data_IF_335592176467
#
_entry.id   IF_335592176467
#
_cell.length_a   1.000
_cell.length_b   1.000
_cell.length_c   1.000
_cell.angle_alpha   90.00
_cell.angle_beta   90.00
_cell.angle_gamma   90.00
#
_symmetry.space_group_name_H-M   'P 1'
#
loop_
_entity.id
_entity.type
_entity.pdbx_description
1 polymer ?
#
# COMPACT_ATOMS: atom_id res chain seq x y z
N UNK A 1 10.10 -7.72 -43.57
CA UNK A 1 8.92 -8.20 -42.41
C UNK A 1 7.28 -7.27 -41.96
N UNK A 2 6.57 -7.63 -42.87
CA UNK A 2 5.57 -6.82 -42.78
C UNK A 2 4.53 -6.73 -41.35
N UNK A 3 4.83 -7.68 -41.00
CA UNK A 3 3.97 -7.26 -39.39
C UNK A 3 5.18 -7.02 -38.16
N UNK A 4 6.53 -6.51 -38.12
CA UNK A 4 7.08 -5.74 -37.53
C UNK A 4 7.29 -4.89 -37.81
N UNK A 5 7.05 -3.68 -37.01
CA UNK A 5 7.10 -2.54 -37.63
C UNK A 5 8.52 -1.45 -36.75
N UNK A 6 8.84 -2.35 -35.80
CA UNK A 6 9.47 -1.68 -34.60
C UNK A 6 10.01 -3.01 -33.63
N UNK A 7 11.61 -2.70 -33.33
CA UNK A 7 11.78 -3.60 -32.67
C UNK A 7 12.93 -2.62 -31.83
N UNK A 8 12.96 -2.89 -30.44
CA UNK A 8 14.30 -1.97 -29.89
C UNK A 8 14.52 -2.65 -28.44
N UNK A 9 15.22 -3.15 -27.96
CA UNK A 9 16.13 -4.13 -26.84
C UNK A 9 16.65 -3.24 -25.95
N UNK A 10 16.41 -2.98 -24.40
CA UNK A 10 17.20 -2.24 -24.24
C UNK A 10 17.83 -3.12 -23.06
N UNK A 11 19.31 -2.89 -22.01
CA UNK A 11 19.64 -2.94 -21.21
C UNK A 11 20.48 -1.98 -20.38
N UNK A 12 20.13 -1.68 -19.05
CA UNK A 12 20.83 -0.98 -17.98
C UNK A 12 21.33 -1.50 -16.76
N UNK A 13 22.17 -0.82 -16.04
CA UNK A 13 23.05 -1.10 -15.29
C UNK A 13 23.36 0.24 -14.62
N UNK A 14 22.91 0.25 -13.17
CA UNK A 14 23.66 1.56 -12.59
C UNK A 14 23.85 1.66 -11.01
N UNK A 15 24.58 2.58 -10.34
CA UNK A 15 24.64 2.35 -9.32
C UNK A 15 24.30 3.94 -8.77
N UNK A 16 23.24 3.68 -7.65
CA UNK A 16 22.98 4.84 -6.87
C UNK A 16 22.89 4.94 -5.69
N UNK A 17 23.56 6.04 -5.02
CA UNK A 17 23.78 6.46 -3.52
C UNK A 17 22.55 7.22 -3.13
N UNK A 18 22.48 6.73 -1.42
CA UNK A 18 21.08 7.68 -0.89
C UNK A 18 21.89 7.84 0.44
N UNK A 19 21.83 8.81 0.68
CA UNK A 19 22.61 9.84 1.93
C UNK A 19 21.43 9.93 2.70
N UNK A 20 20.45 9.41 2.63
CA UNK A 20 18.96 10.16 3.49
C UNK A 20 19.30 9.91 4.96
N UNK A 21 20.43 10.34 5.65
CA UNK A 21 20.16 10.40 7.57
C UNK A 21 21.01 12.14 7.80
N UNK A 22 20.43 12.32 9.12
CA UNK A 22 20.10 13.25 9.39
C UNK A 22 21.83 14.25 9.48
N UNK A 23 21.46 15.64 9.42
CA UNK A 23 22.95 16.38 9.37
C UNK A 23 23.86 15.86 10.69
N UNK A 24 25.10 15.27 10.43
CA UNK A 24 26.10 14.90 11.61
C UNK A 24 25.55 13.41 12.15
N UNK A 25 24.59 12.53 11.82
CA UNK A 25 23.97 11.36 12.16
C UNK A 25 24.88 10.33 12.58
N UNK A 26 26.20 10.18 11.87
CA UNK A 26 27.10 9.47 12.46
C UNK A 26 27.78 10.00 13.78
N UNK A 27 27.50 11.28 14.17
CA UNK A 27 28.30 11.47 15.64
C UNK A 27 27.47 11.81 16.95
N UNK A 28 28.00 11.63 18.02
CA UNK A 28 27.13 11.84 18.88
C UNK A 28 26.36 13.10 19.12
N UNK A 29 25.67 13.86 19.27
CA UNK A 29 24.44 15.11 19.57
C UNK A 29 24.29 15.13 21.01
N UNK A 30 24.46 16.21 21.46
CA UNK A 30 23.74 17.15 22.69
C UNK A 30 22.47 18.40 22.33
N UNK A 31 21.94 17.87 23.60
CA UNK A 31 20.99 19.36 23.21
C UNK A 31 20.94 20.01 24.81
N UNK A 32 21.01 20.95 24.67
CA UNK A 32 20.46 21.84 25.38
C UNK A 32 19.05 22.15 25.87
N UNK A 33 19.18 22.96 27.18
CA UNK A 33 17.33 23.19 27.28
C UNK A 33 17.39 22.79 28.67
N UNK A 34 18.31 21.64 29.27
CA UNK A 34 18.29 20.70 30.67
C UNK A 34 18.62 21.37 31.69
N UNK A 35 17.64 21.27 32.82
CA UNK A 35 18.64 22.04 33.99
C UNK A 35 18.48 20.74 35.38
N UNK A 36 19.48 21.07 36.11
CA UNK A 36 20.28 19.97 36.90
C UNK A 36 20.68 21.10 38.26
N UNK A 37 20.12 20.84 39.80
CA UNK A 37 20.15 21.84 40.55
C UNK A 37 20.17 23.45 40.39
N UNK A 38 19.19 24.19 39.32
CA UNK A 38 19.46 25.53 39.01
C UNK A 38 20.24 25.24 37.89
N UNK A 39 21.18 24.70 37.53
CA UNK A 39 22.23 24.55 36.39
C UNK A 39 22.17 24.08 34.70
N UNK A 40 22.36 25.07 33.80
CA UNK A 40 21.92 24.54 32.59
C UNK A 40 22.58 23.61 32.46
N UNK A 41 22.15 22.37 31.71
CA UNK A 41 22.81 21.23 31.80
C UNK A 41 23.18 20.84 30.53
N UNK A 42 23.48 19.86 29.92
CA UNK A 42 23.69 19.38 28.46
C UNK A 42 23.32 18.04 28.45
N UNK A 43 22.35 17.32 27.59
CA UNK A 43 22.09 15.81 27.56
C UNK A 43 22.92 15.32 26.07
N UNK A 44 23.11 14.17 26.23
CA UNK A 44 22.88 13.46 24.87
C UNK A 44 21.67 13.06 24.54
N UNK A 45 21.59 13.97 23.20
CA UNK A 45 20.17 13.67 22.28
C UNK A 45 20.25 12.24 21.11
N UNK A 46 21.48 11.73 21.02
CA UNK A 46 21.46 11.03 19.77
C UNK A 46 23.16 10.03 19.89
N UNK A 47 23.26 8.80 20.24
CA UNK A 47 24.37 8.27 20.09
C UNK A 47 24.84 7.77 18.84
N UNK A 48 25.89 8.18 18.51
CA UNK A 48 27.01 8.72 17.43
C UNK A 48 27.29 6.95 16.68
N UNK A 49 26.93 6.76 14.97
CA UNK A 49 27.54 5.85 14.82
C UNK A 49 28.45 5.97 13.43
N UNK A 50 29.97 5.71 14.10
CA UNK A 50 30.87 6.24 13.34
C UNK A 50 31.21 5.56 11.71
N UNK A 51 30.44 3.94 12.00
CA UNK A 51 30.09 3.39 10.81
C UNK A 51 29.55 3.78 10.00
N UNK A 52 28.53 4.23 9.94
CA UNK A 52 27.52 4.67 9.21
C UNK A 52 28.17 5.18 7.69
N UNK A 53 27.29 4.52 7.05
CA UNK A 53 27.49 4.43 5.66
C UNK A 53 26.66 4.83 4.65
N UNK A 54 26.65 5.35 3.14
CA UNK A 54 25.51 5.32 2.27
C UNK A 54 24.96 3.98 1.82
N UNK A 55 23.60 3.84 1.78
CA UNK A 55 22.57 2.95 0.78
C UNK A 55 23.35 2.98 -0.57
N UNK A 56 23.34 1.73 -1.15
CA UNK A 56 23.92 1.35 -2.51
C UNK A 56 22.92 0.81 -3.10
N UNK A 57 22.23 1.01 -3.84
CA UNK A 57 21.42 0.58 -5.10
C UNK A 57 21.59 0.07 -6.14
N UNK A 58 21.90 -1.12 -6.57
CA UNK A 58 22.40 -1.38 -7.33
C UNK A 58 21.18 -1.96 -8.80
N UNK A 59 20.81 -1.66 -9.67
CA UNK A 59 19.72 -1.53 -10.31
C UNK A 59 19.91 -1.96 -11.86
N UNK A 60 19.72 -3.29 -12.19
CA UNK A 60 19.80 -3.75 -12.97
C UNK A 60 17.96 -3.77 -14.04
N UNK A 61 18.05 -3.47 -15.61
CA UNK A 61 16.44 -3.59 -16.31
C UNK A 61 17.07 -4.21 -17.41
N UNK A 62 16.35 -4.97 -18.01
CA UNK A 62 16.42 -5.60 -19.49
C UNK A 62 14.94 -5.22 -19.90
N UNK A 63 15.00 -4.87 -20.89
CA UNK A 63 13.34 -4.20 -21.79
C UNK A 63 13.42 -4.50 -23.17
N UNK A 64 11.86 -4.84 -23.57
CA UNK A 64 11.93 -5.11 -24.79
C UNK A 64 10.75 -4.24 -25.30
N UNK A 65 10.83 -3.20 -26.44
CA UNK A 65 9.45 -2.83 -27.12
C UNK A 65 9.31 -3.08 -28.42
N UNK A 66 8.10 -3.55 -29.04
CA UNK A 66 7.66 -3.69 -30.28
C UNK A 66 6.67 -3.31 -31.01
N UNK A 67 6.54 -2.85 -32.29
CA UNK A 67 5.51 -2.34 -32.71
C UNK A 67 5.21 -3.40 -33.69
N UNK A 68 3.79 -3.60 -33.91
CA UNK A 68 3.15 -4.96 -34.86
C UNK A 68 2.47 -4.52 -35.95
N UNK A 69 2.34 -4.96 -37.06
CA UNK A 69 1.25 -4.90 -38.08
C UNK A 69 1.09 -3.03 -38.28
N UNK A 70 2.17 -2.72 -38.88
CA UNK A 70 2.23 -1.12 -38.56
C UNK A 70 2.13 -0.41 -37.68
N UNK A 71 2.23 -0.69 -36.80
CA UNK A 71 2.24 0.38 -35.46
C UNK A 71 0.25 0.25 -34.92
N UNK A 72 -0.19 -0.88 -35.08
CA UNK A 72 -1.49 -0.91 -34.74
C UNK A 72 -1.58 -1.85 -33.15
N UNK A 73 -0.33 -2.73 -33.36
CA UNK A 73 0.11 -3.15 -31.87
C UNK A 73 1.20 -2.86 -31.21
N UNK A 74 1.45 -2.01 -29.96
CA UNK A 74 3.01 -1.46 -29.82
C UNK A 74 2.77 -1.86 -28.46
N UNK A 75 3.51 -2.78 -27.51
CA UNK A 75 4.43 -3.02 -26.16
C UNK A 75 5.77 -2.66 -25.68
N UNK A 76 5.94 -2.51 -24.44
CA UNK A 76 6.82 -2.35 -23.78
C UNK A 76 6.56 -3.37 -22.48
N UNK A 77 8.08 -4.55 -22.46
CA UNK A 77 7.84 -5.33 -21.05
C UNK A 77 9.00 -4.86 -20.78
N UNK A 78 9.76 -4.64 -19.44
CA UNK A 78 10.79 -4.55 -18.85
C UNK A 78 10.60 -5.57 -17.70
N UNK A 79 12.00 -6.00 -17.52
CA UNK A 79 12.21 -7.00 -16.30
C UNK A 79 13.49 -6.08 -15.55
N UNK A 80 12.76 -5.98 -14.00
CA UNK A 80 14.35 -5.48 -13.45
C UNK A 80 14.30 -6.23 -12.41
N UNK A 81 15.59 -5.33 -11.56
CA UNK A 81 15.97 -5.93 -10.24
C UNK A 81 16.82 -5.13 -9.43
N UNK A 82 16.48 -4.64 -8.21
CA UNK A 82 17.65 -3.84 -7.82
C UNK A 82 17.50 -4.02 -6.45
N UNK A 83 19.24 -4.30 -6.12
CA UNK A 83 19.57 -4.95 -4.72
C UNK A 83 20.25 -3.41 -3.99
N UNK A 84 19.60 -3.40 -3.18
CA UNK A 84 19.99 -2.35 -2.40
C UNK A 84 20.50 -2.58 -0.98
N UNK A 85 22.11 -2.76 -0.61
CA UNK A 85 22.90 -2.77 0.19
C UNK A 85 23.14 -1.79 1.08
N UNK A 86 23.47 -1.82 2.50
CA UNK A 86 23.51 -1.02 3.40
C UNK A 86 22.21 -0.19 3.72
N UNK A 87 21.38 -0.79 3.74
CA UNK A 87 20.37 -0.54 4.39
C UNK A 87 20.16 0.27 5.52
N UNK A 88 19.68 1.57 5.91
CA UNK A 88 20.06 2.30 6.86
C UNK A 88 18.62 2.08 7.28
N UNK A 89 18.96 1.69 8.86
CA UNK A 89 17.68 1.44 9.56
C UNK A 89 17.75 1.66 11.08
N UNK A 90 16.72 1.70 11.94
CA UNK A 90 16.93 2.52 13.87
C UNK A 90 16.10 1.54 13.85
N UNK A 91 17.77 1.12 14.59
CA UNK A 91 17.71 -0.23 15.77
C UNK A 91 17.61 -0.03 17.13
N UNK A 92 16.77 -0.51 17.48
CA UNK A 92 16.34 -0.70 18.83
C UNK A 92 17.78 -1.45 19.56
N UNK A 93 17.24 -0.22 20.63
CA UNK A 93 18.88 -0.82 21.87
C UNK A 93 18.79 -0.66 23.10
N UNK A 94 19.16 -1.60 23.84
CA UNK A 94 18.53 -1.56 25.51
C UNK A 94 18.86 0.11 25.91
N UNK A 95 17.65 0.29 26.93
CA UNK A 95 17.17 1.63 27.46
C UNK A 95 18.53 1.81 28.48
N UNK A 96 19.18 0.64 29.01
CA UNK A 96 20.36 0.91 30.35
C UNK A 96 21.67 1.87 29.32
N UNK A 97 21.43 1.88 27.90
CA UNK A 97 22.74 2.70 27.20
C UNK A 97 21.82 4.08 27.09
N UNK A 98 21.17 4.64 27.60
CA UNK A 98 20.43 5.69 27.83
C UNK A 98 19.32 6.20 26.29
N UNK A 99 19.77 5.49 25.34
CA UNK A 99 19.03 5.84 23.96
C UNK A 99 18.11 4.66 23.88
N UNK A 100 17.07 4.83 23.14
CA UNK A 100 15.93 4.13 22.70
C UNK A 100 16.86 3.40 21.32
N UNK A 101 17.37 3.59 21.01
CA UNK A 101 17.87 3.77 18.98
C UNK A 101 18.96 3.90 18.53
N UNK A 102 19.68 3.00 17.99
CA UNK A 102 20.52 3.78 16.55
C UNK A 102 20.77 3.66 15.33
N UNK A 103 20.32 4.53 14.39
CA UNK A 103 20.92 4.43 12.97
C UNK A 103 22.16 3.54 13.15
N UNK A 104 22.08 2.52 11.98
CA UNK A 104 22.86 1.63 11.48
C UNK A 104 22.93 0.84 10.12
N UNK A 105 23.77 0.42 9.43
CA UNK A 105 23.73 -0.30 8.29
C UNK A 105 23.16 -1.24 8.43
N UNK A 106 22.24 -1.74 8.00
CA UNK A 106 21.16 -3.22 8.07
C UNK A 106 21.43 -4.81 7.75
N UNK A 107 21.89 -4.14 6.35
CA UNK A 107 22.07 -5.47 5.65
C UNK A 107 21.52 -5.08 4.39
N UNK A 108 20.22 -5.72 3.30
CA UNK A 108 20.23 -5.36 2.43
C UNK A 108 18.67 -6.07 2.06
N UNK A 109 18.51 -5.07 0.48
CA UNK A 109 17.05 -5.70 0.31
C UNK A 109 17.10 -5.45 -0.88
N UNK A 110 16.21 -6.43 -1.75
CA UNK A 110 16.54 -6.45 -3.41
C UNK A 110 14.57 -6.32 -3.45
N UNK A 111 14.40 -5.67 -4.65
CA UNK A 111 12.95 -5.40 -5.52
C UNK A 111 13.27 -6.11 -6.71
N UNK A 112 12.94 -6.63 -7.34
CA UNK A 112 12.27 -7.58 -8.64
C UNK A 112 10.71 -7.36 -8.79
N UNK A 113 10.68 -7.27 -10.45
CA UNK A 113 9.57 -7.37 -11.07
C UNK A 113 9.62 -7.29 -12.40
N UNK A 114 8.78 -6.78 -12.88
CA UNK A 114 8.10 -6.60 -14.70
C UNK A 114 7.32 -5.25 -14.30
N UNK A 115 7.44 -4.61 -15.66
CA UNK A 115 5.96 -3.92 -16.51
C UNK A 115 6.01 -3.99 -17.35
N UNK A 116 4.38 -3.81 -18.03
CA UNK A 116 4.27 -4.54 -19.39
C UNK A 116 3.12 -2.95 -19.80
N UNK A 117 3.22 -2.68 -20.52
CA UNK A 117 2.39 -1.80 -21.37
C UNK A 117 1.87 -1.98 -22.61
N UNK A 118 0.90 -2.14 -22.98
CA UNK A 118 0.15 -2.30 -24.29
C UNK A 118 -0.45 -1.63 -24.72
N UNK A 119 -0.38 -0.96 -26.06
CA UNK A 119 -1.34 -0.27 -26.84
C UNK A 119 -1.80 -1.04 -27.91
N UNK A 120 -2.96 -0.60 -28.40
CA UNK A 120 -3.39 -1.53 -29.46
C UNK A 120 -4.62 -0.36 -30.01
N UNK A 121 -4.74 -0.50 -30.79
CA UNK A 121 -5.56 0.16 -32.54
C UNK A 121 -6.60 -1.09 -32.24
N UNK A 122 -7.16 -1.31 -31.88
CA UNK A 122 -8.46 -2.67 -32.01
C UNK A 122 -9.15 -2.26 -33.61
N UNK A 123 -9.44 -0.98 -33.60
CA UNK A 123 -10.58 -0.89 -34.87
C UNK A 123 -9.95 0.38 -35.17
N UNK A 124 -9.60 1.05 -36.52
CA UNK A 124 -9.03 2.38 -36.96
C UNK A 124 -9.66 2.50 -38.58
N UNK A 125 -11.27 3.10 -38.24
CA UNK A 125 -11.90 3.59 -39.48
C UNK A 125 -12.29 4.91 -39.77
N UNK A 126 -12.24 5.71 -40.68
CA UNK A 126 -12.46 7.02 -40.52
C UNK A 126 -13.89 7.30 -39.58
N UNK A 127 -15.08 6.59 -39.42
CA UNK A 127 -15.77 7.14 -38.60
C UNK A 127 -15.88 6.91 -37.38
N UNK A 128 -15.23 4.99 -36.93
CA UNK A 128 -15.47 4.64 -36.01
C UNK A 128 -13.74 4.10 -35.33
N UNK A 129 -13.11 4.91 -34.09
CA UNK A 129 -12.13 4.22 -34.34
C UNK A 129 -12.14 3.49 -32.32
N UNK A 130 -11.45 2.71 -31.87
CA UNK A 130 -11.28 2.17 -30.87
C UNK A 130 -9.77 1.79 -30.25
N UNK A 131 -9.13 2.50 -29.07
CA UNK A 131 -8.01 2.51 -28.82
C UNK A 131 -8.10 2.00 -27.33
N UNK A 132 -7.48 0.75 -27.43
CA UNK A 132 -6.81 0.37 -25.70
C UNK A 132 -5.41 0.81 -25.02
N UNK A 133 -5.50 1.41 -24.01
CA UNK A 133 -4.09 1.20 -23.44
C UNK A 133 -4.23 0.39 -22.25
N UNK A 134 -3.36 -0.18 -21.86
CA UNK A 134 -3.36 -1.47 -20.90
C UNK A 134 -1.84 -1.53 -20.46
N UNK A 135 -1.60 -1.49 -18.92
CA UNK A 135 -0.17 -1.30 -18.18
C UNK A 135 -0.41 -2.30 -17.14
N UNK A 136 -0.07 -3.37 -16.39
CA UNK A 136 0.10 -4.28 -15.51
C UNK A 136 2.14 -3.99 -15.29
N UNK A 137 2.07 -4.08 -13.62
CA UNK A 137 3.53 -4.22 -12.98
C UNK A 137 3.50 -5.20 -11.83
N UNK A 138 4.25 -5.99 -11.67
CA UNK A 138 3.99 -6.90 -10.70
C UNK A 138 5.34 -6.22 -10.16
N UNK A 139 5.06 -6.75 -8.70
CA UNK A 139 6.42 -5.70 -7.72
C UNK A 139 7.00 -7.13 -6.67
N UNK A 140 7.87 -7.77 -6.27
CA UNK A 140 8.36 -8.12 -5.33
C UNK A 140 9.86 -7.64 -4.32
N UNK A 141 9.76 -7.20 -3.04
CA UNK A 141 10.28 -6.91 -1.93
C UNK A 141 10.64 -8.09 -1.22
N UNK A 142 12.13 -8.03 -1.02
CA UNK A 142 12.60 -9.19 0.15
C UNK A 142 13.55 -8.52 0.58
N UNK A 143 14.00 -8.68 1.97
CA UNK A 143 15.15 -8.50 2.91
C UNK A 143 16.27 -10.17 2.27
N UNK A 144 17.18 -9.65 2.16
CA UNK A 144 18.40 -10.40 1.44
C UNK A 144 19.25 -10.30 2.76
N UNK A 145 19.33 -9.91 3.48
CA UNK A 145 20.53 -10.28 4.60
C UNK A 145 20.37 -9.12 5.59
N UNK A 146 20.05 -9.25 7.22
CA UNK A 146 20.16 -8.96 8.21
C UNK A 146 21.62 -8.40 9.01
N UNK A 147 21.72 -7.35 10.08
CA UNK A 147 22.67 -7.23 10.31
C UNK A 147 23.55 -8.23 11.09
N UNK A 148 24.94 -8.29 11.20
CA UNK A 148 25.36 -9.97 12.21
C UNK A 148 25.29 -11.16 11.55
N UNK A 149 24.44 -11.26 10.14
CA UNK A 149 24.07 -12.35 9.70
C UNK A 149 22.91 -13.29 10.19
N UNK A 150 22.13 -11.82 11.30
CA UNK A 150 20.95 -12.59 12.06
C UNK A 150 19.63 -13.20 10.70
N UNK A 151 19.06 -13.77 11.24
CA UNK A 151 17.89 -14.47 10.44
C UNK A 151 16.31 -13.65 9.96
N UNK A 152 16.18 -13.22 11.50
CA UNK A 152 15.43 -12.52 11.77
C UNK A 152 15.99 -11.32 13.29
N UNK A 153 15.30 -10.03 12.95
CA UNK A 153 15.85 -8.76 13.90
C UNK A 153 13.81 -7.96 14.38
N UNK A 154 13.56 -8.15 15.43
CA UNK A 154 12.47 -7.80 15.53
C UNK A 154 11.51 -8.62 15.02
N UNK A 155 10.33 -7.63 13.85
CA UNK A 155 9.65 -7.73 12.73
C UNK A 155 10.31 -7.90 11.53
N UNK A 156 11.79 -7.71 11.66
CA UNK A 156 11.83 -7.72 10.05
C UNK A 156 13.05 -9.48 9.68
N UNK A 157 12.41 -9.70 8.70
CA UNK A 157 13.35 -11.43 8.66
C UNK A 157 13.58 -11.73 7.01
N UNK A 158 14.70 -12.40 6.57
CA UNK A 158 15.11 -12.61 5.90
C UNK A 158 14.56 -13.29 5.08
N UNK A 159 14.34 -13.01 3.43
CA UNK A 159 12.83 -13.84 2.49
C UNK A 159 11.71 -13.02 3.08
N UNK A 160 11.33 -12.26 3.98
CA UNK A 160 10.30 -11.33 4.00
C UNK A 160 10.14 -10.26 3.39
N UNK A 161 9.15 -9.55 2.89
CA UNK A 161 9.03 -7.91 2.33
C UNK A 161 9.19 -6.94 3.82
N UNK A 162 10.03 -6.02 3.56
CA UNK A 162 10.17 -5.18 4.59
C UNK A 162 8.88 -4.48 5.19
N UNK A 163 7.91 -4.64 4.74
CA UNK A 163 6.83 -4.26 4.96
C UNK A 163 5.29 -5.13 5.66
N UNK A 164 6.37 -6.76 5.48
CA UNK A 164 5.75 -7.64 6.12
C UNK A 164 5.16 -7.29 7.45
N UNK A 165 3.80 -7.45 7.65
CA UNK A 165 3.82 -7.65 9.47
C UNK A 165 3.55 -8.88 10.03
N UNK A 166 4.36 -9.15 11.21
CA UNK A 166 4.63 -10.27 12.63
C UNK A 166 3.38 -10.29 13.38
N UNK A 167 2.19 -10.51 13.23
CA UNK A 167 0.87 -10.63 14.45
C UNK A 167 0.65 -11.56 14.45
N UNK A 168 -0.14 -11.84 15.42
CA UNK A 168 -0.78 -13.19 16.06
C UNK A 168 -1.89 -13.60 15.45
N UNK A 169 -2.31 -15.30 14.68
CA UNK A 169 -3.02 -15.42 14.16
C UNK A 169 -4.51 -15.94 14.68
N UNK A 170 -5.08 -15.28 14.09
CA UNK A 170 -7.09 -15.31 14.83
C UNK A 170 -7.82 -16.29 14.59
N UNK A 171 -8.06 -17.08 15.61
CA UNK A 171 -8.76 -18.30 15.62
C UNK A 171 -10.21 -17.27 15.46
N UNK A 172 -10.84 -16.82 15.76
CA UNK A 172 -12.09 -16.53 16.54
C UNK A 172 -12.83 -16.09 17.60
N UNK A 173 -14.16 -15.82 17.55
CA UNK A 173 -14.45 -15.92 19.48
C UNK A 173 -14.76 -17.38 20.25
N UNK A 174 -14.62 -17.75 21.01
CA UNK A 174 -15.30 -18.78 21.70
C UNK A 174 -16.89 -18.42 22.04
N UNK A 175 -17.33 -19.58 21.66
CA UNK A 175 -18.92 -19.41 21.37
C UNK A 175 -19.80 -19.76 22.69
N UNK A 176 -18.86 -20.09 24.00
CA UNK A 176 -19.52 -20.67 25.20
C UNK A 176 -18.62 -19.27 26.16
N UNK A 177 -17.95 -18.68 26.17
CA UNK A 177 -16.93 -17.37 27.29
C UNK A 177 -17.21 -16.10 26.18
N UNK A 178 -17.65 -16.30 24.78
CA UNK A 178 -17.14 -14.51 24.16
C UNK A 178 -15.90 -14.17 24.44
N UNK A 179 -14.73 -14.92 24.53
CA UNK A 179 -12.91 -14.50 24.63
C UNK A 179 -12.56 -14.50 23.73
N UNK A 180 -11.48 -14.05 22.95
CA UNK A 180 -10.73 -13.93 21.67
C UNK A 180 -10.19 -15.16 21.94
N UNK A 181 -9.99 -15.61 20.72
CA UNK A 181 -8.88 -17.44 20.55
C UNK A 181 -8.03 -16.62 19.32
N UNK A 182 -6.77 -17.36 19.44
CA UNK A 182 -5.60 -17.61 18.62
C UNK A 182 -5.02 -19.02 18.03
N UNK A 183 -4.16 -18.76 17.27
CA UNK A 183 -3.69 -20.08 16.68
C UNK A 183 -2.10 -19.66 17.10
N UNK A 184 -1.64 -21.00 18.21
CA UNK A 184 -0.10 -21.17 18.48
C UNK A 184 0.66 -21.71 17.23
N UNK A 185 1.96 -21.90 17.59
CA UNK A 185 2.75 -21.85 16.64
C UNK A 185 2.44 -23.49 15.65
N UNK A 186 2.07 -24.50 16.50
CA UNK A 186 1.46 -25.47 16.26
C UNK A 186 0.22 -25.69 15.70
N UNK A 187 -0.59 -24.65 15.68
CA UNK A 187 -1.87 -24.90 15.03
C UNK A 187 -2.57 -24.86 15.71
N UNK A 188 -2.50 -25.25 17.48
CA UNK A 188 -3.82 -25.09 17.64
C UNK A 188 -3.87 -23.93 18.62
N UNK A 189 -5.43 -24.34 19.24
CA UNK A 189 -5.93 -23.18 19.26
C UNK A 189 -5.90 -22.42 21.75
N UNK A 190 -5.32 -21.68 21.28
CA UNK A 190 -5.00 -20.86 22.46
C UNK A 190 -5.85 -19.40 22.79
N UNK A 191 -6.03 -19.13 23.72
CA UNK A 191 -5.88 -17.88 24.73
C UNK A 191 -5.19 -16.82 25.06
N UNK A 192 -3.88 -17.25 25.23
CA UNK A 192 -3.11 -16.83 26.27
C UNK A 192 -1.27 -17.06 24.69
N UNK A 193 -1.94 -15.97 23.61
CA UNK A 193 -0.68 -16.95 22.36
C UNK A 193 1.06 -16.58 23.04
N UNK A 194 1.97 -16.84 23.04
CA UNK A 194 3.04 -16.35 22.96
C UNK A 194 3.84 -15.79 22.12
N UNK A 195 5.11 -14.63 22.16
CA UNK A 195 5.53 -14.16 21.03
C UNK A 195 6.37 -14.45 19.55
N UNK A 196 6.59 -16.20 20.43
CA UNK A 196 7.08 -17.40 19.42
C UNK A 196 5.47 -17.78 18.23
N UNK A 197 4.54 -17.47 18.92
CA UNK A 197 3.17 -18.09 18.29
C UNK A 197 2.62 -17.05 17.31
N UNK A 198 3.42 -15.79 17.07
CA UNK A 198 3.53 -14.53 15.87
C UNK A 198 3.91 -15.27 14.31
N UNK A 199 3.28 -14.82 13.39
CA UNK A 199 3.43 -15.25 12.26
C UNK A 199 3.34 -13.69 11.12
N UNK A 200 3.78 -13.75 9.83
CA UNK A 200 4.05 -13.15 8.92
C UNK A 200 2.59 -13.10 7.91
N UNK A 201 2.35 -11.99 7.85
CA UNK A 201 1.12 -11.58 7.02
C UNK A 201 1.87 -10.84 5.58
N UNK A 202 1.04 -10.89 4.79
CA UNK A 202 1.47 -10.28 3.62
C UNK A 202 2.40 -8.89 3.76
N UNK A 203 2.94 -7.91 3.06
CA UNK A 203 3.23 -6.57 3.81
C UNK A 203 2.35 -5.82 2.80
N UNK A 204 2.19 -4.57 3.28
CA UNK A 204 1.47 -3.50 3.10
C UNK A 204 1.68 -2.58 1.22
N UNK A 205 2.82 -3.24 0.64
CA UNK A 205 2.91 -2.85 -0.73
C UNK A 205 2.22 -3.82 -1.76
N UNK A 206 1.65 -3.31 -2.69
CA UNK A 206 0.88 -4.35 -3.92
C UNK A 206 1.59 -5.14 -4.72
N UNK A 207 1.45 -6.10 -4.68
CA UNK A 207 2.14 -7.09 -5.44
C UNK A 207 1.70 -6.88 -7.45
N UNK A 208 0.24 -6.64 -7.14
CA UNK A 208 0.27 -6.22 -8.77
C UNK A 208 -1.05 -4.90 -8.89
N UNK A 209 0.06 -3.97 -9.61
CA UNK A 209 -1.04 -3.33 -10.14
C UNK A 209 -0.96 -2.25 -11.46
N UNK A 210 -1.85 -1.94 -11.74
CA UNK A 210 -1.96 -1.59 -13.15
C UNK A 210 -3.44 -0.52 -13.99
N UNK A 211 -3.64 -0.44 -14.90
CA UNK A 211 -4.56 -0.03 -15.28
C UNK A 211 -4.85 -0.46 -16.71
N UNK A 212 -6.39 0.02 -17.16
CA UNK A 212 -6.61 0.36 -18.76
C UNK A 212 -7.62 1.41 -18.98
N UNK A 213 -7.16 2.19 -19.96
CA UNK A 213 -7.80 2.86 -20.56
C UNK A 213 -8.50 2.22 -22.05
N UNK A 214 -9.80 2.74 -22.65
CA UNK A 214 -10.35 2.25 -23.44
C UNK A 214 -10.71 3.74 -23.76
N UNK A 215 -10.31 4.09 -25.23
CA UNK A 215 -11.12 5.41 -25.91
C UNK A 215 -12.09 4.68 -27.19
N UNK A 216 -13.02 5.35 -27.19
CA UNK A 216 -14.29 5.13 -28.48
C UNK A 216 -14.29 6.38 -29.28
N UNK A 217 -14.27 6.47 -30.33
CA UNK A 217 -14.90 7.61 -31.08
C UNK A 217 -15.51 7.28 -31.99
N UNK A 218 -16.61 7.41 -32.22
CA UNK A 218 -17.63 7.37 -33.38
C UNK A 218 -18.04 8.52 -34.05
N UNK A 219 -17.83 9.25 -34.82
CA UNK A 219 -18.12 10.37 -35.53
C UNK A 219 -17.35 11.69 -34.71
N UNK A 220 -18.52 12.36 -34.03
CA UNK A 220 -18.35 13.37 -33.41
C UNK A 220 -18.50 13.25 -31.84
N UNK A 221 -19.01 11.83 -31.47
CA UNK A 221 -18.82 11.17 -29.56
C UNK A 221 -17.57 10.35 -29.47
N UNK A 222 -16.79 11.19 -28.25
CA UNK A 222 -15.40 10.53 -27.55
C UNK A 222 -16.11 10.18 -26.32
N UNK A 223 -16.03 8.44 -26.22
CA UNK A 223 -16.33 7.79 -24.87
C UNK A 223 -15.02 7.43 -24.49
N UNK A 224 -14.27 7.69 -23.03
CA UNK A 224 -13.22 7.31 -22.58
C UNK A 224 -13.01 6.97 -21.19
N UNK A 225 -12.72 5.48 -20.71
CA UNK A 225 -13.17 4.94 -19.19
C UNK A 225 -11.79 4.56 -18.61
N UNK A 226 -10.99 4.55 -17.78
CA UNK A 226 -10.49 4.14 -17.07
C UNK A 226 -10.74 3.23 -15.76
N UNK A 227 -10.38 2.02 -16.08
CA UNK A 227 -10.12 0.95 -14.92
C UNK A 227 -8.92 1.13 -14.41
N UNK A 228 -8.31 0.94 -13.37
CA UNK A 228 -7.62 1.20 -11.91
C UNK A 228 -8.15 -0.27 -11.30
N UNK A 229 -6.94 -1.06 -11.23
CA UNK A 229 -6.66 -2.63 -10.36
C UNK A 229 -5.34 -2.31 -9.49
N UNK A 230 -5.62 -3.04 -8.57
CA UNK A 230 -4.50 -3.36 -7.31
C UNK A 230 -4.72 -4.94 -6.75
N UNK A 231 -3.33 -5.26 -6.55
CA UNK A 231 -3.71 -6.33 -5.55
C UNK A 231 -2.14 -6.95 -4.80
N UNK A 232 -2.55 -7.82 -3.74
CA UNK A 232 -1.78 -8.70 -3.25
C UNK A 232 -0.79 -7.94 -1.87
N UNK A 233 -1.67 -6.48 -1.62
CA UNK A 233 -1.29 -6.01 -0.16
C UNK A 233 -2.28 -5.87 0.48
N UNK A 234 -1.90 -5.77 2.29
CA UNK A 234 -2.37 -5.69 3.25
C UNK A 234 -2.51 -4.20 3.65
N UNK A 235 -3.51 -3.74 4.73
CA UNK A 235 -3.53 -2.98 5.17
C UNK A 235 -4.02 -2.91 6.82
N UNK A 236 -3.71 -2.41 7.64
CA UNK A 236 -4.18 -2.33 9.24
C UNK A 236 -5.26 -1.56 9.02
N UNK A 237 -6.75 -1.77 9.41
CA UNK A 237 -7.75 -1.45 9.45
C UNK A 237 -7.83 -0.69 10.92
N UNK A 238 -7.36 0.34 11.42
CA UNK A 238 -6.92 0.92 13.08
C UNK A 238 -8.99 0.72 13.46
N UNK A 239 -9.83 0.86 12.74
CA UNK A 239 -10.96 1.47 13.47
C UNK A 239 -11.34 0.06 13.67
N UNK A 240 -11.22 -1.11 13.11
CA UNK A 240 -11.52 -2.24 14.03
C UNK A 240 -10.52 -2.95 15.23
N UNK A 241 -9.61 -2.47 15.63
CA UNK A 241 -8.97 -2.45 16.75
C UNK A 241 -9.83 -1.77 18.31
N UNK A 242 -10.50 -0.49 17.68
CA UNK A 242 -11.57 -0.27 18.84
C UNK A 242 -13.17 -1.29 18.95
N UNK A 243 -12.74 -2.20 17.98
CA UNK A 243 -14.10 -2.98 17.41
C UNK A 243 -13.54 -4.09 18.95
N UNK A 244 -12.97 -4.59 19.06
CA UNK A 244 -12.24 -5.62 19.50
C UNK A 244 -12.04 -5.59 21.20
N UNK A 245 -12.65 -4.60 21.86
CA UNK A 245 -12.58 -4.48 23.20
C UNK A 245 -12.17 -3.42 23.70
N UNK A 246 -12.21 -2.18 22.81
CA UNK A 246 -11.83 -0.89 23.57
C UNK A 246 -12.80 -0.15 23.41
N UNK A 247 -14.05 -0.45 23.99
CA UNK A 247 -15.02 1.09 23.52
C UNK A 247 -15.33 1.84 24.92
N UNK A 248 -13.97 1.83 25.44
CA UNK A 248 -14.51 2.44 26.57
C UNK A 248 -14.66 4.28 25.98
N UNK A 249 -13.53 5.03 25.28
CA UNK A 249 -14.34 6.18 25.02
C UNK A 249 -14.56 6.53 23.69
N UNK A 250 -14.82 5.40 22.83
CA UNK A 250 -15.38 5.41 21.60
C UNK A 250 -16.41 5.47 21.59
N UNK A 251 -16.85 5.78 20.32
CA UNK A 251 -18.81 5.53 19.73
C UNK A 251 -18.43 4.04 19.49
N UNK A 252 -19.01 3.42 19.32
CA UNK A 252 -19.39 2.14 18.72
C UNK A 252 -19.80 1.78 17.12
N UNK A 253 -18.91 1.45 16.13
CA UNK A 253 -19.81 1.10 14.98
C UNK A 253 -21.08 0.50 15.20
N UNK A 254 -22.06 0.55 14.11
CA UNK A 254 -23.36 0.12 14.58
C UNK A 254 -23.26 -1.71 14.01
N UNK A 255 -22.20 -1.71 13.46
CA UNK A 255 -22.22 -3.18 13.18
C UNK A 255 -21.38 -4.19 14.21
N UNK A 256 -20.63 -3.48 15.02
CA UNK A 256 -20.17 -4.11 16.34
C UNK A 256 -21.72 -4.00 17.25
N UNK A 257 -22.22 -3.11 17.91
CA UNK A 257 -23.21 -3.27 18.47
C UNK A 257 -23.70 -4.04 18.20
N UNK A 258 -24.27 -4.44 16.85
CA UNK A 258 -25.29 -5.53 16.61
C UNK A 258 -24.40 -7.28 16.49
N UNK A 259 -23.44 -7.24 16.41
CA UNK A 259 -22.51 -8.46 16.18
C UNK A 259 -21.66 -8.73 17.74
N UNK A 260 -21.29 -8.23 18.38
CA UNK A 260 -20.81 -8.83 19.79
C UNK A 260 -21.01 -10.39 20.34
N UNK A 261 -20.33 -10.84 20.78
CA UNK A 261 -21.06 -11.77 22.00
C UNK A 261 -22.08 -11.12 22.96
N UNK A 262 -22.68 -11.79 23.42
CA UNK A 262 -24.16 -11.69 24.24
C UNK A 262 -23.88 -12.86 25.05
N UNK A 263 -23.76 -14.00 25.58
CA UNK A 263 -24.33 -14.99 25.45
C UNK A 263 -23.98 -16.55 25.22
N UNK A 264 -23.44 -17.55 25.94
CA UNK A 264 -23.47 -18.72 25.16
C UNK A 264 -24.21 -19.22 24.54
N UNK A 265 -23.11 -19.66 23.27
CA UNK A 265 -23.69 -20.06 22.16
C UNK A 265 -23.80 -19.21 20.79
N UNK A 266 -24.18 -17.83 21.27
CA UNK A 266 -23.55 -16.83 19.85
C UNK A 266 -22.25 -16.97 19.32
N UNK A 267 -22.36 -16.78 18.05
CA UNK A 267 -21.50 -17.62 17.04
C UNK A 267 -21.43 -16.16 15.92
N UNK A 268 -20.62 -15.51 16.84
CA UNK A 268 -19.81 -13.95 15.85
C UNK A 268 -18.07 -14.16 15.76
N UNK A 269 -17.94 -13.18 15.31
CA UNK A 269 -16.51 -12.87 14.82
C UNK A 269 -15.47 -11.27 15.95
N UNK A 270 -16.82 -11.01 16.71
CA UNK A 270 -16.57 -9.90 17.83
C UNK A 270 -16.74 -10.43 19.33
N UNK A 271 -15.73 -10.16 20.34
CA UNK A 271 -15.75 -11.16 21.26
C UNK A 271 -16.28 -10.05 22.29
N UNK A 272 -16.74 -10.38 23.44
CA UNK A 272 -16.98 -9.75 24.35
C UNK A 272 -16.49 -8.65 25.16
N UNK A 273 -16.98 -7.94 24.82
CA UNK A 273 -16.19 -6.56 25.46
C UNK A 273 -16.22 -6.43 26.70
N UNK A 274 -14.22 -5.72 26.92
CA UNK A 274 -13.98 -5.87 28.18
C UNK A 274 -13.63 -4.54 28.74
N UNK A 275 -13.77 -3.76 30.06
CA UNK A 275 -13.17 -2.88 30.38
C UNK A 275 -11.37 -2.58 30.50
N UNK A 276 -10.92 -1.67 30.03
CA UNK A 276 -9.55 -2.19 29.75
C UNK A 276 -9.03 -3.36 29.05
N UNK A 277 -9.69 -4.22 28.26
CA UNK A 277 -9.02 -5.39 27.58
C UNK A 277 -8.83 -6.64 28.31
N UNK A 278 -8.98 -6.62 29.67
CA UNK A 278 -8.90 -8.01 30.55
C UNK A 278 -9.78 -8.63 30.57
N UNK A 279 -9.39 -10.22 29.83
CA UNK A 279 -10.52 -10.89 29.93
C UNK A 279 -10.56 -11.56 31.35
N UNK A 280 -11.40 -12.30 32.17
CA UNK A 280 -11.06 -12.91 33.23
C UNK A 280 -10.22 -14.51 32.87
N UNK A 281 -9.50 -14.38 33.70
CA UNK A 281 -8.05 -15.60 33.26
C UNK A 281 -7.89 -15.40 32.32
N UNK A 282 -7.11 -14.19 31.48
CA UNK A 282 -6.39 -14.40 30.52
C UNK A 282 -5.16 -13.37 31.50
N UNK A 283 -4.14 -13.70 31.66
CA UNK A 283 -2.80 -12.71 31.93
C UNK A 283 -2.81 -11.99 31.37
N UNK A 284 -2.70 -11.82 29.72
CA UNK A 284 -2.63 -10.39 29.26
C UNK A 284 -3.68 -9.72 28.86
N UNK A 285 -3.62 -8.47 29.75
CA UNK A 285 -4.42 -7.04 29.12
C UNK A 285 -4.58 -6.89 28.03
N UNK A 286 -5.37 -6.95 26.93
CA UNK A 286 -5.31 -6.54 25.81
C UNK A 286 -5.24 -5.35 25.50
N UNK A 287 -4.33 -4.94 25.27
CA UNK A 287 -3.36 -3.53 25.27
C UNK A 287 -3.12 -3.20 23.69
N UNK A 288 -4.34 -2.21 23.18
CA UNK A 288 -4.15 -1.59 21.63
C UNK A 288 -3.12 -0.95 21.45
N UNK A 289 -2.20 -0.33 22.59
CA UNK A 289 -0.92 0.31 22.20
C UNK A 289 0.48 -0.68 22.12
N UNK A 290 0.24 -1.90 23.04
CA UNK A 290 1.31 -2.73 22.87
C UNK A 290 1.01 -3.97 22.18
N UNK A 291 0.71 -4.88 21.80
CA UNK A 291 0.04 -6.07 21.08
C UNK A 291 0.42 -5.46 19.72
N UNK A 292 1.04 -6.77 19.09
CA UNK A 292 1.72 -6.50 18.09
C UNK A 292 0.54 -6.63 16.91
N UNK A 293 -0.68 -6.49 17.09
CA UNK A 293 -2.23 -7.11 16.63
C UNK A 293 -2.24 -8.30 16.16
N UNK A 294 -3.30 -8.54 15.47
CA UNK A 294 -3.74 -10.15 15.23
C UNK A 294 -3.95 -9.89 14.01
N UNK A 295 -4.38 -10.74 13.03
CA UNK A 295 -4.67 -10.84 11.58
C UNK A 295 -5.78 -10.55 11.03
N UNK A 296 -7.09 -10.37 12.35
CA UNK A 296 -8.24 -9.88 12.07
C UNK A 296 -8.25 -8.46 11.65
N UNK A 297 -7.26 -7.59 11.62
CA UNK A 297 -7.12 -6.04 12.06
C UNK A 297 -6.10 -5.69 10.59
N UNK A 298 -5.37 -7.25 9.98
CA UNK A 298 -5.18 -6.85 8.79
C UNK A 298 -6.12 -6.98 7.43
N UNK A 299 -6.60 -6.44 6.69
CA UNK A 299 -7.39 -6.56 5.85
C UNK A 299 -6.75 -6.40 3.76
N UNK A 300 -6.99 -7.21 3.11
CA UNK A 300 -6.67 -7.19 2.01
C UNK A 300 -7.19 -6.24 0.89
N UNK A 301 -6.10 -4.94 0.45
CA UNK A 301 -6.67 -3.77 0.12
C UNK A 301 -7.00 -4.02 -1.84
N UNK A 302 -7.37 -5.37 -2.29
CA UNK A 302 -7.50 -6.09 -3.62
C UNK A 302 -8.32 -4.91 -3.76
N UNK A 303 -8.22 -4.12 -5.38
CA UNK A 303 -9.30 -3.54 -5.65
C UNK A 303 -9.57 -3.42 -7.29
N UNK A 304 -10.56 -3.22 -8.00
CA UNK A 304 -10.90 -2.93 -9.13
C UNK A 304 -11.55 -1.54 -9.00
N UNK A 305 -11.21 -0.67 -9.58
CA UNK A 305 -11.70 0.57 -9.48
C UNK A 305 -12.13 1.63 -11.67
N UNK A 306 -13.46 1.67 -11.37
CA UNK A 306 -13.75 2.72 -12.74
C UNK A 306 -13.34 4.21 -12.00
N UNK A 307 -12.35 4.78 -12.33
CA UNK A 307 -11.74 5.90 -12.08
C UNK A 307 -12.53 7.16 -12.36
N UNK A 308 -12.91 7.12 -13.85
CA UNK A 308 -12.61 8.10 -14.66
C UNK A 308 -13.50 7.56 -16.05
N UNK A 309 -14.44 8.14 -16.44
CA UNK A 309 -15.38 8.48 -17.62
C UNK A 309 -15.78 9.88 -18.24
N UNK A 310 -15.26 9.81 -19.28
CA UNK A 310 -15.16 11.09 -19.86
C UNK A 310 -15.82 10.90 -21.24
N UNK A 311 -17.25 11.42 -21.22
CA UNK A 311 -17.78 11.31 -22.88
C UNK A 311 -18.28 12.54 -23.40
N UNK A 312 -17.57 13.13 -24.82
CA UNK A 312 -17.69 14.10 -25.18
C UNK A 312 -18.38 14.47 -26.39
N UNK A 313 -19.03 15.25 -27.15
CA UNK A 313 -19.49 15.73 -28.44
C UNK A 313 -19.21 16.84 -28.74
N UNK A 314 -18.37 16.72 -29.84
CA UNK A 314 -17.47 17.56 -30.62
C UNK A 314 -18.91 18.44 -31.81
N UNK A 315 -19.31 19.33 -31.95
CA UNK A 315 -20.38 19.89 -33.14
C UNK A 315 -19.69 20.23 -34.14
N UNK A 316 -20.50 19.81 -35.33
CA UNK A 316 -19.85 20.03 -37.04
C UNK A 316 -19.48 20.89 -36.96
N UNK A 317 -18.14 21.48 -37.31
CA UNK A 317 -17.96 23.07 -37.81
C UNK A 317 -18.65 23.84 -38.48
N UNK A 318 -19.31 23.01 -39.62
CA UNK A 318 -19.82 23.54 -40.77
C UNK A 318 -21.69 24.26 -40.25
N UNK A 319 -21.82 23.65 -38.81
CA UNK A 319 -23.06 23.95 -38.29
C UNK A 319 -23.10 25.20 -37.20
N UNK A 320 -22.28 24.94 -36.66
CA UNK A 320 -21.16 26.56 -35.16
C UNK A 320 -20.62 27.40 -35.96
N UNK A 321 -20.47 27.48 -37.06
CA UNK A 321 -19.54 28.31 -38.16
C UNK A 321 -20.65 29.78 -37.87
N UNK A 322 -22.00 28.67 -38.33
CA UNK A 322 -23.49 30.02 -38.76
C UNK A 322 -23.93 31.22 -37.29
N UNK A 323 -23.07 30.52 -36.37
CA UNK A 323 -23.42 31.19 -34.89
C UNK A 323 -22.22 31.73 -34.41
N UNK A 324 -21.00 32.31 -35.90
CA UNK A 324 -19.62 32.75 -35.16
C UNK A 324 -18.74 31.73 -34.50
N UNK A 325 -18.64 30.73 -34.01
CA UNK A 325 -17.97 30.22 -33.24
C UNK A 325 -17.52 28.89 -34.21
N UNK A 326 -15.75 28.86 -33.82
CA UNK A 326 -14.78 27.87 -34.54
C UNK A 326 -14.80 26.13 -33.62
N UNK A 327 -15.18 26.41 -32.48
CA UNK A 327 -15.34 25.14 -32.26
C UNK A 327 -16.28 24.75 -30.69
N UNK A 328 -17.15 23.99 -30.66
CA UNK A 328 -17.90 23.67 -29.78
C UNK A 328 -18.05 22.01 -28.95
N UNK A 329 -17.78 22.19 -28.16
CA UNK A 329 -17.94 20.81 -27.44
C UNK A 329 -18.54 20.94 -26.14
N UNK A 330 -19.46 19.77 -25.84
CA UNK A 330 -20.16 19.20 -24.59
C UNK A 330 -19.35 17.94 -24.03
N UNK A 331 -19.15 18.17 -22.79
CA UNK A 331 -18.59 16.85 -21.81
C UNK A 331 -19.16 16.90 -21.11
N UNK A 332 -19.07 15.30 -20.40
CA UNK A 332 -19.32 14.60 -18.86
C UNK A 332 -18.14 14.22 -18.59
N UNK A 333 -17.70 14.07 -17.96
CA UNK A 333 -16.68 13.67 -17.06
C UNK A 333 -17.15 13.08 -15.83
N UNK A 334 -16.83 11.77 -15.18
CA UNK A 334 -17.37 11.15 -14.17
C UNK A 334 -16.32 10.34 -13.35
N UNK A 335 -16.00 11.15 -12.04
CA UNK A 335 -14.67 9.96 -11.46
C UNK A 335 -14.99 9.02 -10.29
N UNK A 336 -14.29 7.86 -9.80
CA UNK A 336 -14.66 7.47 -8.74
C UNK A 336 -15.46 6.84 -8.92
N UNK A 337 -16.45 6.32 -9.66
CA UNK A 337 -18.00 6.17 -9.61
C UNK A 337 -18.10 4.80 -9.62
N UNK A 338 -17.44 3.62 -9.38
CA UNK A 338 -17.55 2.47 -8.93
C UNK A 338 -16.14 1.86 -8.22
N UNK A 339 -16.39 1.05 -7.39
CA UNK A 339 -15.53 0.37 -6.87
C UNK A 339 -15.69 -0.62 -6.43
N UNK A 340 -14.94 -2.04 -6.68
CA UNK A 340 -15.39 -3.63 -6.49
C UNK A 340 -13.94 -4.12 -5.28
N UNK A 341 -14.27 -4.45 -4.14
CA UNK A 341 -13.19 -4.65 -3.01
C UNK A 341 -13.35 -5.50 -1.46
N UNK A 342 -11.94 -6.43 -1.22
CA UNK A 342 -12.73 -7.09 -0.02
C UNK A 342 -12.68 -6.18 0.85
N UNK A 343 -12.28 -5.24 0.82
CA UNK A 343 -11.77 -3.72 1.92
C UNK A 343 -12.62 -3.98 2.62
N UNK A 344 -12.91 -3.57 4.05
CA UNK A 344 -14.37 -3.07 4.72
C UNK A 344 -14.08 -1.74 5.12
N UNK A 345 -12.97 -1.01 5.15
CA UNK A 345 -12.82 0.13 5.42
C UNK A 345 -12.92 1.42 4.64
N UNK A 346 -12.76 2.38 4.16
CA UNK A 346 -13.60 3.41 3.46
C UNK A 346 -13.02 3.60 2.19
N UNK A 347 -11.80 3.54 2.33
CA UNK A 347 -11.15 3.39 1.07
C UNK A 347 -9.68 2.37 0.67
N UNK A 348 -9.78 1.36 -0.01
CA UNK A 348 -8.82 0.92 -0.01
C UNK A 348 -7.66 1.30 -0.68
N UNK A 349 -7.35 2.32 -1.49
CA UNK A 349 -6.71 3.08 -2.04
C UNK A 349 -5.59 4.07 -1.03
N UNK A 350 -6.19 4.54 0.12
CA UNK A 350 -5.85 5.58 1.26
C UNK A 350 -4.81 4.79 1.64
N UNK A 351 -3.54 6.04 1.89
CA UNK A 351 -1.73 5.12 2.15
C UNK A 351 -2.27 5.41 4.22
N UNK A 352 -1.54 4.43 4.65
CA UNK A 352 -1.97 4.46 5.93
C UNK A 352 -2.94 3.98 6.99
N UNK A 353 -3.23 4.45 7.88
CA UNK A 353 -4.35 3.87 8.64
C UNK A 353 -5.73 4.26 8.34
N UNK A 354 -6.64 3.88 7.86
CA UNK A 354 -8.12 4.70 7.29
C UNK A 354 -8.72 5.81 8.58
N UNK A 355 -8.13 5.51 9.97
CA UNK A 355 -8.79 6.38 10.91
C UNK A 355 -8.92 8.12 10.47
N UNK A 356 -10.56 8.83 10.12
CA UNK A 356 -10.29 9.77 10.27
C UNK A 356 -9.84 10.18 8.56
N UNK A 357 -10.26 9.36 7.72
CA UNK A 357 -9.94 9.76 6.62
C UNK A 357 -11.10 9.49 5.35
N UNK A 358 -11.55 10.67 4.74
CA UNK A 358 -12.44 10.62 3.98
C UNK A 358 -12.07 9.69 2.56
N UNK A 359 -12.93 8.95 1.85
CA UNK A 359 -12.93 8.29 1.32
C UNK A 359 -13.05 8.84 -0.26
N UNK A 360 -11.97 8.74 -1.47
CA UNK A 360 -12.40 9.47 -2.50
C UNK A 360 -13.92 9.68 -2.79
N UNK A 361 -14.04 11.40 -3.10
CA UNK A 361 -15.34 11.13 -3.41
C UNK A 361 -15.79 11.27 -4.87
N UNK A 362 -16.99 10.31 -5.28
CA UNK A 362 -17.77 10.64 -6.80
C UNK A 362 -18.21 11.97 -6.97
N UNK A 363 -17.84 12.19 -8.23
CA UNK A 363 -17.93 13.64 -9.22
C UNK A 363 -18.25 13.00 -10.23
N UNK A 364 -19.68 14.02 -10.76
CA UNK A 364 -19.89 13.77 -12.36
C UNK A 364 -19.94 15.80 -12.07
N UNK A 365 -19.19 15.91 -13.40
CA UNK A 365 -18.93 17.71 -14.09
C UNK A 365 -19.45 17.41 -15.49
N UNK A 366 -20.45 18.11 -15.91
CA UNK A 366 -20.89 18.66 -17.07
C UNK A 366 -19.83 20.07 -17.40
N UNK A 367 -19.64 19.87 -18.40
CA UNK A 367 -18.64 21.50 -19.47
C UNK A 367 -19.21 21.82 -20.66
N UNK A 368 -19.08 22.90 -21.04
CA UNK A 368 -18.93 23.54 -22.32
C UNK A 368 -17.26 24.26 -22.84
N UNK A 369 -16.78 23.87 -23.96
CA UNK A 369 -15.68 24.58 -24.67
C UNK A 369 -16.22 25.17 -25.56
N UNK A 370 -15.59 26.43 -25.80
CA UNK A 370 -16.15 27.26 -26.77
C UNK A 370 -15.02 27.59 -27.49
N UNK A 371 -14.68 27.62 -28.81
CA UNK A 371 -13.75 28.66 -29.14
C UNK A 371 -14.43 29.60 -30.48
N UNK A 372 -13.82 30.59 -30.52
CA UNK A 372 -14.16 31.94 -30.83
C UNK A 372 -13.27 31.91 -32.04
#
# INVERSE_FOLDING_TARGET
MDWLSDLKLRASYGVTGNSSVSNYGARRLYSGGYSYDGMTGLVASAIGNPKLSWEKKHSKNIGITAGLFMGRITFDFDVYRDDTKNLLYSRSIPVTTGFNSITSNMGGVKNEGFDFQLTTKNIDKENFRWETNFNISYTRNAITKLQDGLDQIGDLKVGKPITAEYVYKWAGVNSSDGRPMYYDKDGYITYNPDLADRYWVRGRDPKWYGGMLNTISWKNFTLSFFFQFQAGAVKYWSDKTVLIGQAADNNLFRELYTSYWRKPGDVTWVPLPFYNGNYPGSPRAYDSNTDPGMSLIYEKTDFIKLKNINFSYDFPKAKIRKIGLEGLQLFVNAYNIWTSTPYQGYDPESVGNDRGLYPQSKSITFGLKLNF
#
